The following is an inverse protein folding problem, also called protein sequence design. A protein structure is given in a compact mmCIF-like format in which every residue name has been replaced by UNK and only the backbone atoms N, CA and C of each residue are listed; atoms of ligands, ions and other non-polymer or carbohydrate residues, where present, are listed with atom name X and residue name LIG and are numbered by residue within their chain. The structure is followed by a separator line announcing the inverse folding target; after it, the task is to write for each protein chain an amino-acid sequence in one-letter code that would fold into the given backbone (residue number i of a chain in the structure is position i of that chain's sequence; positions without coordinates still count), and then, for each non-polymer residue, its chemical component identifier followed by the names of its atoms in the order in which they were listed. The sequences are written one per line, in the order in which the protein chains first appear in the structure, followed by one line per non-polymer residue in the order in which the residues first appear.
data_IF_297979263193
#
_entry.id   IF_297979263193
#
_cell.length_a   1.000
_cell.length_b   1.000
_cell.length_c   1.000
_cell.angle_alpha   90.00
_cell.angle_beta   90.00
_cell.angle_gamma   90.00
#
_symmetry.space_group_name_H-M   'P 1'
#
loop_
_entity.id
_entity.type
_entity.pdbx_description
1 polymer ?
#
# COMPACT_ATOMS: atom_id res chain seq x y z
N UNK A 1 5.57 -20.68 -12.06
CA UNK A 1 4.82 -19.78 -11.42
C UNK A 1 5.15 -19.15 -10.60
N UNK A 2 4.61 -17.63 -10.32
CA UNK A 2 5.30 -16.93 -9.61
C UNK A 2 4.19 -17.27 -8.04
N UNK A 3 4.70 -17.40 -6.92
CA UNK A 3 4.19 -17.77 -6.09
C UNK A 3 2.82 -15.90 -5.74
N UNK A 4 1.75 -16.91 -5.33
CA UNK A 4 0.51 -15.81 -4.87
C UNK A 4 -0.36 -16.31 -3.24
N UNK A 5 -0.74 -15.28 -2.52
CA UNK A 5 -1.35 -15.53 -1.89
C UNK A 5 -2.44 -16.60 -1.53
N UNK A 6 -2.27 -17.46 -0.74
CA UNK A 6 -3.06 -18.25 -0.43
C UNK A 6 -4.45 -18.08 -0.66
N UNK A 7 -6.05 -18.45 -1.42
CA UNK A 7 -7.02 -18.00 -0.34
C UNK A 7 -8.16 -19.57 -0.52
N UNK A 8 -9.29 -18.90 -0.03
CA UNK A 8 -10.24 -19.88 0.17
C UNK A 8 -11.60 -18.99 -0.11
N UNK A 9 -11.88 -19.95 -1.48
CA UNK A 9 -13.31 -19.50 -1.77
C UNK A 9 -14.69 -19.80 -1.29
N UNK A 10 -15.07 -18.55 -0.33
CA UNK A 10 -16.05 -19.05 0.60
C UNK A 10 -17.76 -18.74 -0.32
N UNK A 11 -17.56 -18.28 -1.37
CA UNK A 11 -18.75 -17.56 -2.20
C UNK A 11 -18.40 -17.03 -3.57
N UNK A 12 -18.90 -17.92 -4.68
CA UNK A 12 -19.01 -17.27 -5.93
C UNK A 12 -20.10 -16.61 -6.55
N UNK A 13 -20.39 -15.48 -7.04
CA UNK A 13 -21.48 -15.42 -7.75
C UNK A 13 -21.03 -15.01 -9.42
N UNK A 14 -21.87 -14.52 -10.47
CA UNK A 14 -21.86 -14.57 -11.92
C UNK A 14 -20.71 -13.31 -12.22
N UNK A 15 -20.65 -12.14 -10.89
CA UNK A 15 -20.10 -10.96 -11.21
C UNK A 15 -18.94 -11.04 -10.02
N UNK A 16 -19.05 -11.75 -9.34
CA UNK A 16 -17.53 -11.63 -7.93
C UNK A 16 -17.64 -13.10 -6.69
N UNK A 17 -16.51 -12.73 -6.54
CA UNK A 17 -16.02 -13.73 -5.15
C UNK A 17 -15.34 -13.15 -4.18
N UNK A 18 -16.09 -14.09 -3.16
CA UNK A 18 -15.72 -13.84 -1.79
C UNK A 18 -14.67 -14.28 -1.48
N UNK A 19 -12.99 -13.99 -1.42
CA UNK A 19 -12.57 -14.71 -1.04
C UNK A 19 -11.69 -14.72 0.65
N UNK A 20 -11.41 -15.77 1.02
CA UNK A 20 -11.08 -15.56 2.86
C UNK A 20 -9.59 -15.65 2.25
N UNK A 21 -8.74 -14.72 2.62
CA UNK A 21 -6.73 -14.74 2.28
C UNK A 21 -6.75 -14.81 4.70
N UNK A 22 -5.61 -15.80 4.49
CA UNK A 22 -4.97 -15.45 5.55
C UNK A 22 -4.31 -14.51 6.14
N UNK A 23 -4.03 -14.43 7.04
CA UNK A 23 -2.52 -13.39 7.57
C UNK A 23 -1.36 -13.78 6.88
N UNK A 24 -1.17 -12.81 5.99
CA UNK A 24 0.21 -12.68 5.17
C UNK A 24 1.05 -11.22 5.62
N UNK A 25 2.46 -11.20 5.52
CA UNK A 25 3.24 -10.13 5.53
C UNK A 25 3.13 -9.38 4.21
N UNK A 26 3.52 -8.11 4.19
CA UNK A 26 3.04 -7.14 2.50
C UNK A 26 4.86 -6.25 3.04
N UNK A 27 5.30 -5.76 2.21
CA UNK A 27 6.04 -5.15 1.51
C UNK A 27 5.38 -3.89 0.86
N UNK A 28 5.35 -2.80 1.72
CA UNK A 28 4.66 -1.40 1.32
C UNK A 28 5.45 -0.50 1.10
N UNK A 29 4.94 0.57 0.10
CA UNK A 29 5.26 2.21 -0.01
C UNK A 29 4.49 2.78 -0.49
N UNK A 30 4.14 3.93 -0.22
CA UNK A 30 3.54 5.21 -0.69
C UNK A 30 3.88 5.75 -2.10
N UNK A 31 2.91 5.84 -2.82
CA UNK A 31 2.90 6.74 -3.97
C UNK A 31 2.85 8.00 -3.95
N UNK A 32 3.97 8.34 -4.98
CA UNK A 32 4.13 9.97 -4.69
C UNK A 32 3.20 10.65 -5.39
N UNK A 33 2.39 11.19 -5.15
CA UNK A 33 1.44 12.07 -5.98
C UNK A 33 0.48 13.07 -5.02
N UNK A 34 -0.29 14.10 -4.96
CA UNK A 34 -0.90 14.69 -4.34
C UNK A 34 -2.40 14.25 -5.02
N UNK A 35 -2.97 13.69 -6.15
CA UNK A 35 -4.40 13.35 -6.26
C UNK A 35 -4.60 12.21 -6.98
N UNK A 36 -3.95 11.16 -6.42
CA UNK A 36 -4.41 9.56 -6.46
C UNK A 36 -3.42 8.66 -7.45
N UNK A 37 -4.00 7.57 -7.86
CA UNK A 37 -3.31 7.04 -8.40
C UNK A 37 -2.93 7.33 -9.67
N UNK A 38 -1.40 7.82 -10.48
CA UNK A 38 -0.81 8.23 -11.66
C UNK A 38 0.17 7.02 -12.05
N UNK A 39 -0.09 6.39 -13.34
CA UNK A 39 1.04 5.92 -13.77
C UNK A 39 2.74 6.39 -13.74
N UNK A 40 2.82 7.10 -13.34
CA UNK A 40 4.48 7.23 -13.27
C UNK A 40 4.82 7.26 -11.72
N UNK A 41 3.93 7.46 -10.96
CA UNK A 41 4.02 7.10 -9.58
C UNK A 41 3.59 5.42 -9.26
N UNK A 42 3.09 5.04 -9.69
CA UNK A 42 2.41 3.81 -9.56
C UNK A 42 4.21 3.12 -10.07
N UNK A 43 4.79 3.37 -11.31
CA UNK A 43 5.67 2.62 -12.26
C UNK A 43 7.12 3.15 -10.93
N UNK A 44 7.51 4.42 -10.07
CA UNK A 44 8.22 4.51 -9.62
C UNK A 44 7.57 3.83 -8.30
N UNK A 45 7.13 3.48 -7.47
CA UNK A 45 6.80 2.53 -6.38
C UNK A 45 6.75 1.38 -6.64
N UNK A 46 6.75 0.85 -8.17
CA UNK A 46 6.79 -0.71 -7.78
C UNK A 46 8.10 -1.07 -7.94
N UNK A 47 9.12 0.51 -8.64
CA UNK A 47 10.37 0.22 -8.67
C UNK A 47 11.30 0.27 -7.36
N UNK A 48 10.79 0.79 -6.19
CA UNK A 48 11.03 1.06 -5.10
C UNK A 48 10.73 -0.54 -4.85
N UNK A 49 9.83 -1.89 -4.23
CA UNK A 49 9.38 -2.84 -4.19
C UNK A 49 10.29 -3.65 -5.13
N UNK A 50 10.37 -3.60 -6.20
CA UNK A 50 11.34 -4.44 -7.06
C UNK A 50 12.63 -4.15 -6.63
N UNK A 51 12.89 -3.22 -6.17
CA UNK A 51 14.40 -3.22 -5.91
C UNK A 51 14.69 -4.00 -4.32
N UNK A 52 13.79 -3.93 -3.50
CA UNK A 52 13.69 -4.40 -2.32
C UNK A 52 13.74 -5.54 -2.24
N UNK A 53 12.81 -6.21 -3.02
CA UNK A 53 12.94 -7.69 -3.39
C UNK A 53 14.55 -8.26 -3.71
N UNK A 54 15.28 -7.37 -4.92
CA UNK A 54 16.32 -7.91 -6.17
C UNK A 54 17.64 -7.36 -4.97
N UNK A 55 17.50 -7.20 -3.37
CA UNK A 55 18.57 -6.75 -1.99
C UNK A 55 19.00 -6.05 -2.29
N UNK A 56 18.41 -4.94 -2.43
CA UNK A 56 18.15 -3.08 -1.51
C UNK A 56 17.00 -3.35 -0.57
N UNK A 57 17.18 -4.41 0.15
CA UNK A 57 17.17 -4.48 2.08
C UNK A 57 18.10 -4.70 3.34
N UNK A 58 17.83 -4.94 4.00
CA UNK A 58 18.78 -4.20 5.26
C UNK A 58 19.81 -5.18 5.24
N UNK A 59 19.43 -6.82 4.62
CA UNK A 59 20.29 -8.20 4.68
C UNK A 59 20.97 -8.46 3.15
N UNK A 60 20.19 -7.87 2.19
CA UNK A 60 20.94 -8.33 0.95
C UNK A 60 20.50 -9.24 0.72
N UNK A 61 19.59 -9.58 1.09
CA UNK A 61 18.61 -10.92 0.18
C UNK A 61 17.87 -10.94 -0.84
N UNK A 62 18.14 -11.78 -1.54
CA UNK A 62 17.17 -11.93 -2.84
C UNK A 62 15.87 -12.58 -2.44
N UNK A 63 14.84 -11.94 -2.84
CA UNK A 63 13.43 -12.48 -2.88
C UNK A 63 12.70 -12.32 -4.06
N UNK A 64 11.89 -13.97 -4.44
CA UNK A 64 11.22 -14.40 -5.37
C UNK A 64 10.20 -12.98 -5.78
N UNK A 65 9.75 -12.96 -7.04
CA UNK A 65 8.37 -12.07 -6.92
C UNK A 65 7.17 -12.96 -6.84
N UNK A 66 6.15 -12.18 -5.98
CA UNK A 66 5.03 -12.32 -6.25
C UNK A 66 3.64 -12.00 -7.11
N UNK A 67 2.70 -12.84 -7.11
CA UNK A 67 1.43 -11.96 -7.75
C UNK A 67 0.33 -12.07 -6.51
N UNK A 68 -0.87 -11.27 -6.99
CA UNK A 68 -0.51 -10.20 -7.77
C UNK A 68 -0.19 -9.06 -6.57
N UNK A 69 0.34 -7.88 -7.49
CA UNK A 69 0.58 -6.59 -7.01
C UNK A 69 -0.26 -5.17 -6.58
N UNK A 70 -0.62 -5.27 -5.56
CA UNK A 70 -1.98 -5.06 -4.75
C UNK A 70 -1.71 -2.97 -5.11
N UNK A 71 -2.05 -2.15 -5.36
CA UNK A 71 -2.59 -0.53 -5.27
C UNK A 71 -3.64 -0.26 -4.39
N UNK A 72 -3.68 0.76 -3.11
CA UNK A 72 -4.43 1.00 -2.52
C UNK A 72 -4.89 2.95 -2.41
N UNK A 73 -5.95 3.23 -2.75
CA UNK A 73 -5.97 4.68 -2.64
C UNK A 73 -6.32 4.79 -1.04
N UNK A 74 -5.83 5.38 -0.38
CA UNK A 74 -6.13 5.43 1.12
C UNK A 74 -6.72 6.90 0.74
N UNK A 75 -8.12 6.79 1.48
CA UNK A 75 -9.14 8.23 2.12
C UNK A 75 -8.51 8.36 3.04
N UNK A 76 -7.52 9.76 2.99
CA UNK A 76 -7.13 10.33 4.37
C UNK A 76 -8.48 11.28 4.15
N UNK A 77 -9.39 10.61 5.17
CA UNK A 77 -10.05 11.73 6.07
C UNK A 77 -9.20 12.37 6.94
N UNK A 78 -8.88 13.62 6.36
CA UNK A 78 -8.08 14.58 7.30
C UNK A 78 -9.41 15.36 7.92
N UNK A 79 -10.00 14.88 9.19
CA UNK A 79 -11.10 16.00 9.95
C UNK A 79 -10.17 17.36 10.03
N UNK A 80 -10.77 18.24 9.25
CA UNK A 80 -10.74 19.55 9.74
C UNK A 80 -11.16 19.73 11.22
N UNK A 81 -10.17 20.15 12.26
CA UNK A 81 -10.57 20.51 13.45
C UNK A 81 -10.43 22.07 13.31
N UNK A 82 -12.12 22.24 14.16
CA UNK A 82 -12.70 23.86 14.24
C UNK A 82 -10.84 24.71 14.94
N UNK A 83 -10.91 25.57 14.58
CA UNK A 83 -10.06 27.00 15.58
C UNK A 83 -10.78 26.72 16.66
N UNK A 84 -10.21 26.32 17.94
CA UNK A 84 -11.03 26.79 19.61
C UNK A 84 -10.24 28.14 20.07
N UNK A 85 -10.97 29.06 20.63
CA UNK A 85 -10.63 30.28 21.12
C UNK A 85 -10.36 30.23 22.40
N UNK A 86 -9.34 30.58 23.47
CA UNK A 86 -8.21 31.84 22.47
C UNK A 86 -6.88 31.20 22.44
N UNK A 87 -6.11 31.42 21.41
CA UNK A 87 -4.51 31.32 21.29
C UNK A 87 -3.94 32.57 22.40
N UNK A 88 -3.13 31.40 23.15
CA UNK A 88 -2.22 32.27 23.82
C UNK A 88 -0.88 32.30 23.26
N UNK A 89 -0.14 33.85 22.54
CA UNK A 89 0.90 33.56 22.40
C UNK A 89 1.97 34.66 23.45
N UNK A 90 2.96 33.95 23.56
CA UNK A 90 4.19 34.83 24.62
C UNK A 90 5.27 35.30 24.24
N UNK A 91 5.29 36.32 23.81
CA UNK A 91 6.74 37.04 23.71
C UNK A 91 7.89 36.98 24.07
N UNK A 92 8.93 36.27 23.96
CA UNK A 92 10.14 36.77 24.13
C UNK A 92 10.89 37.83 24.21
#
# INVERSE_FOLDING_TARGET
DLETVPFRILKREDEYEIRQVESYYVAETTMPGRTGFDFSGSSQSFNVLASYLFGKNTRSEQMEMTTPVFTRKEEVRGETMDMTTPVITKKA
#
